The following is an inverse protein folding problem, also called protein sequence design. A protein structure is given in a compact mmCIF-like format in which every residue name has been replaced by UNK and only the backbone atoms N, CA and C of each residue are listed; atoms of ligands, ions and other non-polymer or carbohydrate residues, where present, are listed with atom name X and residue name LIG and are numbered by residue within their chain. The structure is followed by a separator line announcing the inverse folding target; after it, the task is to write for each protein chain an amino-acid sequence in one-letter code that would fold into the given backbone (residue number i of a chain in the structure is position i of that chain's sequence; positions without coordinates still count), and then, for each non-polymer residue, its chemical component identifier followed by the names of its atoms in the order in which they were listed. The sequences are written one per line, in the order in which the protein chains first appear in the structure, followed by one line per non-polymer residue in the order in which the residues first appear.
data_IF_828503244677
#
_entry.id   IF_828503244677
#
_cell.length_a   1.000
_cell.length_b   1.000
_cell.length_c   1.000
_cell.angle_alpha   90.00
_cell.angle_beta   90.00
_cell.angle_gamma   90.00
#
_symmetry.space_group_name_H-M   'P 1'
#
loop_
_entity.id
_entity.type
_entity.pdbx_description
1 polymer ?
#
# COMPACT_ATOMS: atom_id res chain seq x y z
N UNK A 1 10.09 -20.79 21.58
CA UNK A 1 11.18 -19.49 21.31
C UNK A 1 10.75 -19.30 19.40
N UNK A 2 10.07 -18.06 19.83
CA UNK A 2 9.35 -17.56 18.64
C UNK A 2 10.38 -16.52 18.15
N UNK A 3 10.89 -16.36 16.64
CA UNK A 3 12.11 -15.52 16.27
C UNK A 3 11.64 -14.09 16.15
N UNK A 4 11.89 -13.43 16.83
CA UNK A 4 11.38 -11.78 16.84
C UNK A 4 12.02 -11.05 16.10
N UNK A 5 11.87 -11.42 14.82
CA UNK A 5 12.08 -11.13 13.17
C UNK A 5 11.79 -9.23 13.25
N UNK A 6 12.47 -8.24 14.14
CA UNK A 6 12.31 -7.26 14.20
C UNK A 6 12.97 -6.62 12.48
N UNK A 7 12.73 -7.15 11.34
CA UNK A 7 13.52 -6.53 9.64
C UNK A 7 13.58 -5.08 10.62
N UNK A 8 14.68 -4.42 10.19
CA UNK A 8 14.96 -3.02 9.87
C UNK A 8 14.50 -2.72 8.89
N UNK A 9 13.19 -2.19 8.59
CA UNK A 9 12.61 -1.51 7.45
C UNK A 9 12.90 -0.29 7.05
N UNK A 10 13.65 0.22 7.75
CA UNK A 10 14.34 1.69 7.68
C UNK A 10 15.33 1.62 6.67
N UNK A 11 14.72 2.81 5.43
CA UNK A 11 15.59 3.39 3.79
C UNK A 11 14.67 1.83 3.17
N UNK A 12 13.49 1.16 2.99
CA UNK A 12 13.63 -0.03 2.18
C UNK A 12 12.56 1.18 1.32
N UNK A 13 11.78 1.33 0.28
CA UNK A 13 10.69 1.54 -0.28
C UNK A 13 9.74 0.18 -0.11
N UNK A 14 8.42 0.75 -0.22
CA UNK A 14 6.97 -0.15 -0.58
C UNK A 14 7.08 -0.89 -1.80
N UNK A 15 7.58 -0.34 -2.64
CA UNK A 15 7.35 -1.21 -3.85
C UNK A 15 8.27 -2.79 -4.00
N UNK A 16 9.67 -2.03 -3.49
CA UNK A 16 10.65 -3.16 -3.28
C UNK A 16 10.57 -4.50 -2.18
N UNK A 17 9.27 -4.26 -1.03
CA UNK A 17 9.51 -4.67 -0.22
C UNK A 17 8.06 -5.62 -0.30
N UNK A 18 7.01 -5.07 -0.65
CA UNK A 18 6.00 -5.45 -0.60
C UNK A 18 5.37 -5.92 -2.11
N UNK A 19 6.09 -5.57 -3.17
CA UNK A 19 4.96 -5.44 -4.91
C UNK A 19 6.78 -6.31 -5.30
N UNK A 20 7.72 -6.78 -4.58
CA UNK A 20 8.70 -7.32 -5.34
C UNK A 20 8.98 -6.67 -6.76
N UNK A 21 8.51 -5.01 -6.85
CA UNK A 21 9.17 -4.03 -8.03
C UNK A 21 10.37 -3.26 -7.86
N UNK A 22 11.12 -3.06 -8.92
CA UNK A 22 11.98 -1.59 -8.95
C UNK A 22 11.60 -0.64 -8.67
N UNK A 23 10.36 -0.65 -9.48
CA UNK A 23 9.75 1.02 -9.45
C UNK A 23 8.53 1.20 -8.41
N UNK A 24 8.07 1.96 -8.32
CA UNK A 24 7.25 2.68 -7.51
C UNK A 24 5.91 2.25 -8.54
N UNK A 25 4.44 1.94 -7.50
CA UNK A 25 2.97 2.11 -8.31
C UNK A 25 3.05 3.29 -9.30
N UNK A 26 2.84 2.55 -10.55
CA UNK A 26 2.30 3.59 -11.71
C UNK A 26 1.01 2.92 -12.60
N UNK A 27 0.67 4.28 -13.08
CA UNK A 27 -0.93 4.20 -13.77
C UNK A 27 -2.11 3.82 -13.40
N UNK A 28 -2.98 4.02 -14.30
CA UNK A 28 -4.98 4.68 -13.59
C UNK A 28 -5.20 3.25 -12.89
N UNK A 29 -4.89 2.30 -13.30
CA UNK A 29 -5.81 1.12 -12.17
C UNK A 29 -4.93 0.92 -11.29
N UNK A 30 -3.37 1.25 -11.04
CA UNK A 30 -2.53 0.78 -9.84
C UNK A 30 -1.56 2.12 -9.10
N UNK A 31 -2.56 2.97 -8.72
CA UNK A 31 -1.88 4.54 -8.75
C UNK A 31 -1.52 4.47 -7.30
N UNK A 32 -0.07 4.90 -7.28
CA UNK A 32 0.66 5.29 -6.12
C UNK A 32 0.13 6.02 -4.97
N UNK A 33 -0.42 5.86 -3.75
CA UNK A 33 -0.89 6.61 -2.95
C UNK A 33 -0.25 7.84 -2.38
N UNK A 34 1.20 7.55 -2.34
CA UNK A 34 2.00 8.88 -1.99
C UNK A 34 2.21 9.31 -3.04
N UNK A 35 2.20 9.71 -4.13
CA UNK A 35 2.20 10.29 -5.31
C UNK A 35 0.67 10.87 -5.48
N UNK A 36 -0.56 10.66 -5.14
CA UNK A 36 -1.43 11.18 -5.43
C UNK A 36 -1.76 12.13 -3.67
N UNK A 37 -1.33 11.51 -2.47
CA UNK A 37 -1.21 12.40 -1.35
C UNK A 37 -0.27 13.61 -1.56
N UNK A 38 0.88 13.73 -1.95
CA UNK A 38 1.71 14.31 -2.83
C UNK A 38 0.82 15.98 -3.35
N UNK A 39 0.08 15.22 -4.46
CA UNK A 39 -0.53 16.17 -5.22
C UNK A 39 -1.54 16.84 -4.78
N UNK A 40 -2.29 16.21 -4.03
CA UNK A 40 -3.44 16.71 -3.65
C UNK A 40 -3.68 17.42 -2.22
N UNK A 41 -2.54 16.78 -1.80
CA UNK A 41 -2.73 17.02 0.01
C UNK A 41 -3.67 16.72 1.02
N UNK A 42 -4.20 15.83 0.32
CA UNK A 42 -6.04 14.86 0.80
C UNK A 42 -5.47 13.57 1.16
N UNK A 43 -6.05 12.51 2.14
CA UNK A 43 -5.97 11.47 2.15
C UNK A 43 -6.85 10.44 0.61
N UNK A 44 -6.01 9.47 1.08
CA UNK A 44 -6.72 8.62 -0.83
C UNK A 44 -6.53 7.14 -0.25
N UNK A 45 -7.72 6.66 -0.82
CA UNK A 45 -7.80 5.34 -0.67
C UNK A 45 -7.73 4.86 -2.19
N UNK A 46 -7.35 3.74 -2.35
CA UNK A 46 -6.56 2.32 -3.25
C UNK A 46 -6.94 1.34 -3.39
N UNK A 47 -7.02 0.54 -4.28
CA UNK A 47 -6.73 -1.09 -4.18
C UNK A 47 -5.85 -1.50 -5.11
N UNK A 48 -5.07 -2.18 -4.73
CA UNK A 48 -3.92 -2.89 -5.08
C UNK A 48 -3.98 -4.76 -5.57
N UNK A 49 -3.17 -5.13 -6.07
CA UNK A 49 -2.93 -6.05 -6.25
C UNK A 49 -1.49 -6.53 -5.59
N UNK A 50 -1.24 -7.02 -4.94
CA UNK A 50 -0.11 -7.44 -4.28
C UNK A 50 0.44 -9.63 -4.36
N UNK A 51 1.51 -9.69 -4.63
CA UNK A 51 1.43 -11.32 -4.87
C UNK A 51 2.46 -11.80 -3.41
N UNK A 52 2.04 -12.74 -2.78
CA UNK A 52 2.87 -13.42 -1.55
C UNK A 52 3.80 -13.77 -2.21
N UNK A 53 4.34 -14.74 -1.24
CA UNK A 53 5.66 -15.42 -1.75
C UNK A 53 5.28 -16.81 -2.41
N UNK A 54 4.29 -17.57 -2.59
CA UNK A 54 4.27 -18.58 -3.35
C UNK A 54 3.02 -17.54 -4.85
N UNK A 55 3.44 -16.38 -5.06
CA UNK A 55 2.55 -15.76 -6.51
C UNK A 55 1.27 -15.89 -6.08
N UNK A 56 0.36 -16.17 -5.14
CA UNK A 56 -0.79 -15.75 -4.85
C UNK A 56 -1.20 -14.43 -5.17
N UNK A 57 -2.59 -14.32 -5.93
CA UNK A 57 -2.90 -12.97 -5.49
C UNK A 57 -3.66 -12.97 -3.96
N UNK A 58 -3.53 -10.72 -3.74
CA UNK A 58 -3.96 -10.38 -2.72
C UNK A 58 -4.28 -9.18 -3.16
N UNK A 59 -5.30 -8.84 -2.59
CA UNK A 59 -6.47 -7.41 -2.80
C UNK A 59 -6.07 -7.25 -1.79
N UNK A 60 -5.39 -5.64 -2.05
CA UNK A 60 -4.97 -4.82 -0.79
C UNK A 60 -5.79 -3.65 -0.74
N UNK A 61 -6.84 -2.86 0.01
CA UNK A 61 -7.79 -1.34 0.16
C UNK A 61 -5.90 -1.19 0.89
N UNK A 62 -5.87 0.06 0.80
CA UNK A 62 -4.52 1.26 1.12
C UNK A 62 -5.30 2.13 1.41
N UNK A 63 -5.39 2.66 2.27
CA UNK A 63 -5.25 4.21 2.82
C UNK A 63 -4.28 4.92 3.06
N UNK A 64 -4.21 6.14 2.44
CA UNK A 64 -2.91 7.02 2.97
C UNK A 64 -3.37 8.32 3.52
N UNK A 65 -2.58 8.60 4.50
CA UNK A 65 -3.22 9.95 4.94
C UNK A 65 -1.58 10.69 5.63
N UNK A 66 -2.25 12.22 4.81
CA UNK A 66 -0.78 12.93 5.18
C UNK A 66 -0.47 13.42 6.51
N UNK A 67 0.58 13.77 7.01
CA UNK A 67 0.95 14.29 7.96
C UNK A 67 1.71 15.71 7.55
N UNK A 68 1.27 16.69 8.16
CA UNK A 68 1.47 17.97 7.28
C UNK A 68 2.65 18.27 8.53
N UNK A 69 3.71 19.19 8.30
CA UNK A 69 4.09 20.19 9.35
C UNK A 69 3.49 21.61 9.08
N UNK A 70 4.21 22.61 9.69
CA UNK A 70 3.60 24.11 10.39
C UNK A 70 3.19 24.94 9.68
N UNK A 71 4.11 24.80 8.43
CA UNK A 71 3.66 25.26 6.99
C UNK A 71 2.67 24.87 6.08
N UNK A 72 2.28 23.48 6.48
CA UNK A 72 0.91 22.45 5.79
C UNK A 72 1.80 21.89 4.22
N UNK A 73 2.84 21.52 4.55
CA UNK A 73 3.70 20.32 3.50
C UNK A 73 3.44 19.35 4.01
N UNK A 74 3.21 18.42 3.14
CA UNK A 74 3.32 17.30 3.93
C UNK A 74 4.93 16.22 3.73
N UNK A 75 5.30 16.17 5.07
CA UNK A 75 6.19 15.60 5.76
C UNK A 75 6.37 14.11 5.62
N UNK A 76 4.84 13.97 6.36
CA UNK A 76 4.98 11.86 6.77
C UNK A 76 3.83 11.14 6.09
N UNK A 77 3.73 10.33 5.55
CA UNK A 77 2.56 9.43 5.02
C UNK A 77 2.60 8.64 6.28
N UNK A 78 0.81 8.31 6.51
CA UNK A 78 0.68 7.08 7.48
C UNK A 78 -0.28 6.31 6.25
N UNK A 79 0.77 4.98 5.93
CA UNK A 79 -0.22 4.13 5.11
C UNK A 79 -0.63 2.79 6.21
N UNK A 80 -1.83 2.76 6.09
CA UNK A 80 -2.71 1.63 6.70
C UNK A 80 -3.12 0.49 5.09
N UNK A 81 -2.55 -0.66 5.45
CA UNK A 81 -3.54 -1.70 4.13
C UNK A 81 -3.57 -2.80 4.79
N UNK A 82 -5.07 -3.00 4.54
CA UNK A 82 -6.20 -4.07 4.69
C UNK A 82 -6.18 -5.37 3.37
N UNK A 83 -5.87 -6.65 3.84
CA UNK A 83 -6.13 -7.59 3.12
C UNK A 83 -7.65 -7.44 2.91
N UNK A 84 -8.24 -7.54 1.35
CA UNK A 84 -9.52 -7.93 1.48
C UNK A 84 -9.73 -8.88 0.78
N UNK A 85 -8.60 -10.10 0.28
CA UNK A 85 -8.66 -10.71 -0.67
C UNK A 85 -10.05 -12.15 -0.33
N UNK A 86 -10.27 -12.42 0.75
CA UNK A 86 -11.89 -12.78 1.40
C UNK A 86 -13.16 -12.56 0.82
N UNK A 87 -13.22 -11.16 0.98
CA UNK A 87 -14.15 -10.44 0.60
C UNK A 87 -14.16 -10.16 -0.79
N UNK A 88 -13.06 -10.33 -1.63
CA UNK A 88 -13.08 -10.46 -3.21
C UNK A 88 -13.55 -11.47 -3.89
N UNK A 89 -13.07 -12.87 -3.42
CA UNK A 89 -13.38 -14.02 -3.53
C UNK A 89 -15.03 -14.32 -3.36
N UNK A 90 -15.47 -13.59 -2.06
CA UNK A 90 -16.95 -14.34 -2.17
C UNK A 90 -17.54 -13.48 -2.77
N UNK A 91 -17.54 -12.39 -3.47
CA UNK A 91 -18.45 -11.65 -4.19
C UNK A 91 -17.93 -12.12 -5.43
N UNK A 92 -16.89 -12.70 -6.01
CA UNK A 92 -17.05 -13.05 -7.17
C UNK A 92 -17.60 -14.90 -7.56
N UNK A 93 -17.91 -15.54 -6.43
CA UNK A 93 -18.95 -16.57 -6.47
C UNK A 93 -20.07 -16.41 -6.53
N UNK A 94 -20.54 -15.51 -6.65
CA UNK A 94 -22.09 -14.84 -6.54
C UNK A 94 -22.13 -14.45 -7.79
N UNK A 95 -21.51 -14.26 -8.90
CA UNK A 95 -21.99 -13.99 -10.10
C UNK A 95 -21.77 -14.91 -11.09
#
# INVERSE_FOLDING_TARGET
MAANCRRKVQGMTCHRMTHHCSEPCSGGAHPCPLEEVKRTGKPVRVEHVHYDRENNKKYMEIYAYPIFDKDGKVVQLIEHTVDVSDRHYSKQEKE
#
